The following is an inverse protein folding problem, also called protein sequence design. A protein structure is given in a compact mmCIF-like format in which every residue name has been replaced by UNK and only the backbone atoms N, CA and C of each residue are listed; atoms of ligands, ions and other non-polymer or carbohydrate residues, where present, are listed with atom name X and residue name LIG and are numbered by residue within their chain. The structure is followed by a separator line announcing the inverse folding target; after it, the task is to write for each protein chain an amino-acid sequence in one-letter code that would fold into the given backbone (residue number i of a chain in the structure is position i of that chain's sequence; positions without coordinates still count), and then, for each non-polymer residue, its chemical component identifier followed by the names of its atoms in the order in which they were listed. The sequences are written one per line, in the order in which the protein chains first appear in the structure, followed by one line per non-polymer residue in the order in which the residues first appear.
data_IF_335901119983
#
_entry.id   IF_335901119983
#
_cell.length_a   1.000
_cell.length_b   1.000
_cell.length_c   1.000
_cell.angle_alpha   90.00
_cell.angle_beta   90.00
_cell.angle_gamma   90.00
#
_symmetry.space_group_name_H-M   'P 1'
#
loop_
_entity.id
_entity.type
_entity.pdbx_description
1 polymer ?
#
# COMPACT_ATOMS: atom_id res chain seq x y z
N UNK A 1 -27.70 -49.39 25.32
CA UNK A 1 -26.30 -49.33 24.58
C UNK A 1 -26.35 -47.52 23.82
N UNK A 2 -25.55 -46.92 24.50
CA UNK A 2 -25.35 -45.35 24.60
C UNK A 2 -24.22 -45.31 23.21
N UNK A 3 -24.53 -45.01 22.04
CA UNK A 3 -24.39 -44.72 21.24
C UNK A 3 -23.85 -42.72 21.05
N UNK A 4 -22.06 -43.37 21.06
CA UNK A 4 -21.32 -41.62 21.14
C UNK A 4 -21.09 -41.60 19.74
N UNK A 5 -21.71 -40.36 19.64
CA UNK A 5 -21.51 -39.52 18.19
C UNK A 5 -20.53 -38.72 18.44
N UNK A 6 -19.54 -38.73 17.86
CA UNK A 6 -17.81 -38.27 17.59
C UNK A 6 -18.57 -37.21 16.40
N UNK A 7 -18.35 -35.82 17.03
CA UNK A 7 -18.60 -34.76 16.22
C UNK A 7 -16.96 -34.14 15.47
N UNK A 8 -16.81 -34.68 14.45
CA UNK A 8 -15.35 -34.53 14.18
C UNK A 8 -15.22 -32.67 13.34
N UNK A 9 -14.87 -31.70 14.26
CA UNK A 9 -14.93 -30.37 13.34
C UNK A 9 -13.75 -30.22 12.76
N UNK A 10 -14.53 -30.11 11.47
CA UNK A 10 -12.99 -29.31 10.09
C UNK A 10 -12.88 -28.12 10.10
N UNK A 11 -11.24 -27.97 11.43
CA UNK A 11 -11.42 -26.56 11.03
C UNK A 11 -10.85 -25.81 9.60
N UNK A 12 -11.58 -25.18 9.02
CA UNK A 12 -10.97 -24.82 7.45
C UNK A 12 -10.35 -23.60 7.88
N UNK A 13 -8.93 -23.44 7.73
CA UNK A 13 -7.57 -22.33 7.50
C UNK A 13 -8.22 -21.89 6.45
N UNK A 14 -8.56 -20.83 6.56
CA UNK A 14 -8.75 -19.19 5.82
C UNK A 14 -7.12 -18.97 5.62
N UNK A 15 -6.70 -19.22 3.98
CA UNK A 15 -5.36 -18.04 3.99
C UNK A 15 -5.62 -17.11 4.53
N UNK A 16 -4.82 -16.33 5.47
CA UNK A 16 -4.83 -15.33 6.34
C UNK A 16 -4.21 -14.23 5.12
N UNK A 17 -5.05 -13.62 4.29
CA UNK A 17 -5.06 -12.07 3.61
C UNK A 17 -4.54 -11.07 4.40
N UNK A 18 -3.01 -10.62 4.28
CA UNK A 18 -2.43 -9.64 4.97
C UNK A 18 -2.93 -7.96 4.37
N UNK A 19 -3.38 -7.34 4.68
CA UNK A 19 -3.70 -5.94 4.51
C UNK A 19 -2.23 -4.60 4.77
N UNK A 20 -1.72 -4.31 3.41
CA UNK A 20 -0.64 -3.28 3.70
C UNK A 20 -1.82 -2.03 4.15
N UNK A 21 -1.68 -0.88 2.79
CA UNK A 21 -1.76 0.09 2.72
C UNK A 21 -3.38 0.06 2.34
N UNK A 22 -4.20 0.97 2.94
CA UNK A 22 -5.49 0.89 2.88
C UNK A 22 -5.87 2.13 2.93
N UNK A 23 -6.87 2.77 1.32
CA UNK A 23 -6.69 4.30 1.61
C UNK A 23 -8.50 3.93 1.18
N UNK A 24 -9.10 4.91 2.42
CA UNK A 24 -10.66 4.93 1.95
C UNK A 24 -10.48 6.84 1.30
N UNK A 25 -11.30 6.94 -0.07
CA UNK A 25 -11.40 8.02 -0.59
C UNK A 25 -12.91 8.14 -0.31
N UNK A 26 -13.44 9.82 0.12
CA UNK A 26 -14.85 9.96 -0.14
C UNK A 26 -15.29 10.95 -0.80
N UNK A 27 -16.02 11.35 -1.46
CA UNK A 27 -16.61 12.59 -2.41
C UNK A 27 -18.60 12.25 -2.38
N UNK A 28 -18.80 13.43 -1.47
CA UNK A 28 -20.11 13.42 -0.75
C UNK A 28 -20.20 12.20 -0.04
N UNK A 29 -21.53 11.44 -0.70
CA UNK A 29 -21.82 10.04 -0.18
C UNK A 29 -21.00 9.31 -0.85
N UNK A 30 -20.23 8.86 -1.33
CA UNK A 30 -19.50 8.06 -2.37
C UNK A 30 -18.30 7.60 -1.57
N UNK A 31 -18.46 6.47 -1.33
CA UNK A 31 -16.77 6.10 -0.45
C UNK A 31 -16.24 5.17 -1.73
N UNK A 32 -14.97 4.81 -1.71
CA UNK A 32 -14.14 4.16 -2.25
C UNK A 32 -13.00 3.47 -1.61
N UNK A 33 -12.21 2.65 -1.59
CA UNK A 33 -11.35 2.20 -1.13
C UNK A 33 -10.11 1.29 -2.25
N UNK A 34 -9.17 1.86 -2.08
CA UNK A 34 -8.25 1.25 -2.40
C UNK A 34 -6.94 0.81 -1.35
N UNK A 35 -7.02 -0.49 -1.42
CA UNK A 35 -5.72 -1.45 -0.58
C UNK A 35 -4.47 -2.11 -1.13
N UNK A 36 -3.59 -2.20 -0.97
CA UNK A 36 -2.69 -3.29 -0.93
C UNK A 36 -2.63 -4.27 -0.22
N UNK A 37 -2.67 -5.81 -0.92
CA UNK A 37 -3.22 -6.67 -0.38
C UNK A 37 -2.03 -7.96 -0.80
N UNK A 38 -1.58 -8.78 0.24
CA UNK A 38 -0.70 -9.38 0.31
C UNK A 38 -0.80 -10.96 0.49
N UNK A 39 -0.96 -11.57 -0.49
CA UNK A 39 -1.41 -13.04 -0.69
C UNK A 39 -0.62 -14.22 -0.16
N UNK A 40 1.08 -13.32 -0.06
CA UNK A 40 1.80 -14.79 0.60
C UNK A 40 2.18 -14.19 2.06
N UNK A 41 3.31 -14.40 2.44
CA UNK A 41 4.03 -14.24 3.84
C UNK A 41 4.84 -13.09 3.62
N UNK A 42 5.45 -12.45 2.62
CA UNK A 42 5.95 -10.93 2.64
C UNK A 42 5.06 -10.59 1.86
N UNK A 43 6.00 -9.20 1.30
CA UNK A 43 5.47 -8.12 0.38
C UNK A 43 5.04 -8.55 -1.16
N UNK A 44 5.47 -9.55 -1.54
CA UNK A 44 5.21 -10.51 -2.71
C UNK A 44 4.73 -11.72 -2.81
N UNK A 45 3.56 -12.29 -3.45
CA UNK A 45 2.96 -11.73 -4.19
C UNK A 45 1.65 -10.46 -3.67
N UNK A 46 1.44 -9.55 -4.25
CA UNK A 46 0.91 -8.39 -3.66
C UNK A 46 -0.19 -7.93 -5.27
N UNK A 47 -1.40 -7.30 -4.59
CA UNK A 47 -2.42 -7.16 -5.34
C UNK A 47 -3.02 -5.81 -4.80
N UNK A 48 -3.42 -4.84 -5.83
CA UNK A 48 -4.23 -3.57 -5.55
C UNK A 48 -5.52 -3.58 -5.75
N UNK A 49 -6.31 -3.36 -4.98
CA UNK A 49 -7.69 -3.72 -5.07
C UNK A 49 -8.40 -2.26 -4.83
N UNK A 50 -9.44 -2.47 -5.51
CA UNK A 50 -10.28 -1.01 -5.55
C UNK A 50 -11.78 -1.43 -5.75
N UNK A 51 -12.53 -1.02 -4.37
CA UNK A 51 -13.45 -1.30 -3.88
C UNK A 51 -14.50 0.20 -4.20
N UNK A 52 -15.66 0.05 -4.82
CA UNK A 52 -16.65 0.98 -5.32
C UNK A 52 -18.04 0.52 -4.61
N UNK A 53 -19.08 1.38 -4.58
CA UNK A 53 -20.18 0.70 -4.33
C UNK A 53 -20.58 -0.90 -4.78
N UNK A 54 -20.34 -1.03 -6.26
CA UNK A 54 -20.78 -1.97 -6.88
C UNK A 54 -19.97 -3.13 -6.87
N UNK A 55 -18.58 -3.39 -5.73
CA UNK A 55 -18.19 -4.16 -5.55
C UNK A 55 -16.22 -3.68 -5.45
N UNK A 56 -15.88 -4.98 -5.40
CA UNK A 56 -14.21 -5.07 -5.47
C UNK A 56 -13.50 -5.61 -6.29
N UNK A 57 -12.79 -4.72 -7.58
CA UNK A 57 -11.89 -5.34 -8.20
C UNK A 57 -10.54 -5.11 -8.30
N UNK A 58 -9.51 -6.24 -8.55
CA UNK A 58 -8.15 -5.90 -8.81
C UNK A 58 -7.99 -5.05 -10.01
N UNK A 59 -7.21 -4.07 -9.77
CA UNK A 59 -6.30 -3.15 -10.29
C UNK A 59 -5.17 -3.45 -10.92
N UNK A 60 -4.20 -3.85 -10.39
CA UNK A 60 -2.58 -4.18 -10.42
C UNK A 60 -2.80 -5.71 -9.55
N UNK A 61 -1.04 -5.81 -9.88
CA UNK A 61 -0.84 -7.23 -9.11
C UNK A 61 1.22 -7.26 -9.53
N UNK A 62 1.56 -8.01 -8.57
CA UNK A 62 3.14 -8.34 -8.49
C UNK A 62 3.25 -9.71 -7.99
N UNK A 63 4.27 -10.69 -8.64
CA UNK A 63 4.44 -11.73 -8.15
C UNK A 63 5.70 -11.58 -7.34
N UNK A 64 6.43 -10.69 -7.71
CA UNK A 64 7.99 -10.62 -7.79
C UNK A 64 8.82 -9.13 -7.30
N UNK A 65 7.60 -8.55 -7.74
CA UNK A 65 8.05 -6.67 -7.66
C UNK A 65 7.64 -6.04 -6.06
N UNK A 66 8.28 -6.14 -5.11
CA UNK A 66 8.47 -5.67 -4.04
C UNK A 66 8.31 -4.07 -4.37
N UNK A 67 7.06 -3.70 -4.06
CA UNK A 67 7.18 -1.82 -3.91
C UNK A 67 6.34 -1.50 -4.76
N UNK A 68 6.08 -2.97 -6.31
CA UNK A 68 5.07 -2.24 -7.30
C UNK A 68 3.85 -1.65 -6.86
N UNK A 69 3.00 -2.42 -5.74
CA UNK A 69 1.73 -2.30 -5.40
C UNK A 69 1.48 -1.42 -5.01
N UNK A 70 2.29 -0.92 -3.87
CA UNK A 70 2.05 0.40 -3.19
C UNK A 70 2.40 1.59 -3.70
N UNK A 71 3.75 1.45 -5.02
CA UNK A 71 3.68 2.85 -5.67
C UNK A 71 2.65 2.82 -6.80
N UNK A 72 1.66 1.84 -7.01
CA UNK A 72 0.53 1.79 -8.22
C UNK A 72 -0.73 2.34 -7.14
N UNK A 73 -0.50 2.01 -5.78
CA UNK A 73 -1.95 1.91 -4.94
C UNK A 73 -1.89 3.85 -4.18
N UNK A 74 -0.66 4.65 -4.37
CA UNK A 74 -0.28 5.59 -4.29
C UNK A 74 -0.51 6.85 -5.45
N UNK A 75 -0.28 6.37 -6.47
CA UNK A 75 -0.54 6.93 -8.02
C UNK A 75 -2.08 7.38 -8.21
N UNK A 76 -2.86 6.00 -8.00
CA UNK A 76 -4.01 6.12 -7.72
C UNK A 76 -5.43 6.91 -6.97
N UNK A 77 -4.54 6.50 -5.74
CA UNK A 77 -4.92 7.79 -4.67
C UNK A 77 -4.72 9.33 -5.12
N UNK A 78 -3.35 9.67 -5.48
CA UNK A 78 -3.19 11.01 -5.86
C UNK A 78 -4.18 11.26 -7.32
N UNK A 79 -4.24 10.17 -8.08
CA UNK A 79 -5.44 10.91 -9.32
C UNK A 79 -6.88 10.72 -8.77
N UNK A 80 -7.09 10.47 -7.39
CA UNK A 80 -8.43 10.39 -6.96
C UNK A 80 -8.75 11.64 -6.08
N UNK A 81 -7.41 12.37 -5.63
CA UNK A 81 -7.31 13.67 -4.86
C UNK A 81 -7.67 14.58 -6.09
N UNK A 82 -6.73 14.43 -7.28
CA UNK A 82 -7.08 15.22 -8.49
C UNK A 82 -8.49 14.99 -9.12
N UNK A 83 -9.08 14.09 -8.96
CA UNK A 83 -10.81 14.15 -9.16
C UNK A 83 -11.44 14.55 -8.38
N UNK A 84 -11.12 15.64 -7.19
CA UNK A 84 -11.71 15.89 -5.97
C UNK A 84 -12.19 14.67 -4.75
N UNK A 85 -11.67 14.32 -4.69
CA UNK A 85 -11.85 12.64 -3.64
C UNK A 85 -11.07 13.25 -2.46
N UNK A 86 -11.54 13.14 -1.11
CA UNK A 86 -10.76 13.53 -0.27
C UNK A 86 -9.85 11.83 0.20
N UNK A 87 -8.96 11.76 0.71
CA UNK A 87 -8.60 10.42 0.53
C UNK A 87 -7.60 10.26 1.75
N UNK A 88 -7.67 9.49 2.98
CA UNK A 88 -7.03 9.33 3.86
C UNK A 88 -6.50 7.65 3.81
N UNK A 89 -4.75 7.58 4.35
CA UNK A 89 -4.79 6.48 4.21
C UNK A 89 -4.10 5.92 5.27
N UNK A 90 -4.43 4.38 5.76
CA UNK A 90 -4.01 3.99 6.93
C UNK A 90 -3.17 2.70 6.71
N UNK A 91 -2.26 2.93 7.15
CA UNK A 91 -0.66 1.48 7.39
C UNK A 91 -1.33 0.54 8.28
N UNK A 92 -1.12 -0.46 8.38
CA UNK A 92 -1.12 -1.88 9.30
C UNK A 92 0.39 -1.29 9.85
N UNK A 93 0.24 -1.49 11.25
CA UNK A 93 1.19 -0.98 11.95
C UNK A 93 2.55 -2.07 11.94
N UNK A 94 2.51 -3.29 10.74
CA UNK A 94 3.78 -4.33 10.59
C UNK A 94 4.43 -3.18 9.63
N UNK A 95 3.87 -2.47 8.86
CA UNK A 95 4.41 -1.26 7.53
C UNK A 95 5.02 -0.02 8.16
N UNK A 96 4.14 0.40 9.53
CA UNK A 96 4.70 1.91 10.13
C UNK A 96 5.97 1.45 10.82
N UNK A 97 6.35 0.47 11.81
CA UNK A 97 7.57 -0.19 11.87
C UNK A 97 8.78 -0.20 11.40
N UNK A 98 8.76 -0.42 9.83
CA UNK A 98 9.44 -0.93 8.21
C UNK A 98 9.82 1.08 8.33
N UNK A 99 8.94 2.12 8.38
CA UNK A 99 9.41 3.34 8.05
C UNK A 99 10.05 3.95 8.92
N UNK A 100 9.65 3.74 10.25
CA UNK A 100 10.33 4.13 11.32
C UNK A 100 11.83 3.83 11.35
N UNK A 101 12.23 2.93 11.11
CA UNK A 101 13.54 2.06 11.14
C UNK A 101 13.98 2.67 10.07
N UNK A 102 13.66 3.09 8.81
CA UNK A 102 14.29 3.12 7.16
C UNK A 102 14.33 4.88 7.46
N UNK A 103 14.00 5.65 7.87
CA UNK A 103 13.72 7.13 8.40
C UNK A 103 14.83 7.68 9.39
N UNK A 104 15.32 6.46 10.50
CA UNK A 104 16.58 6.72 11.45
C UNK A 104 17.66 6.57 10.68
N UNK A 105 17.71 5.56 9.89
CA UNK A 105 19.20 5.58 8.90
C UNK A 105 19.25 6.32 8.01
N UNK A 106 18.32 6.71 7.72
CA UNK A 106 18.39 7.83 6.37
C UNK A 106 18.85 9.16 7.37
N UNK A 107 18.65 9.70 8.79
CA UNK A 107 18.55 10.82 8.90
C UNK A 107 20.47 11.41 9.07
N UNK A 108 20.94 10.02 9.70
CA UNK A 108 22.44 10.29 10.13
C UNK A 108 23.20 10.23 8.40
N UNK A 109 23.19 10.28 7.61
CA UNK A 109 23.53 10.21 6.66
C UNK A 109 23.68 11.15 5.67
N UNK A 110 22.96 12.40 6.05
CA UNK A 110 22.40 13.87 5.40
C UNK A 110 23.26 14.61 6.40
N UNK A 111 24.21 14.45 6.60
CA UNK A 111 25.41 15.74 6.42
C UNK A 111 26.44 16.29 5.42
N UNK A 112 26.01 16.43 4.37
CA UNK A 112 26.71 16.85 3.38
C UNK A 112 26.18 18.45 3.12
N UNK A 113 26.70 19.10 3.34
CA UNK A 113 26.03 20.69 3.64
C UNK A 113 26.69 21.17 2.02
N UNK A 114 27.64 20.57 1.30
CA UNK A 114 28.10 21.05 -0.01
C UNK A 114 28.27 20.36 -0.67
N UNK A 115 26.72 20.66 -1.62
CA UNK A 115 25.98 20.32 -3.02
C UNK A 115 25.34 21.91 -3.54
N UNK A 116 26.06 22.70 -3.13
CA UNK A 116 25.49 23.78 -3.74
C UNK A 116 25.56 23.73 -5.25
N UNK A 117 25.05 23.10 -5.91
CA UNK A 117 25.46 23.16 -7.29
C UNK A 117 25.13 24.43 -7.93
N UNK A 118 26.36 25.09 -8.24
CA UNK A 118 26.40 25.83 -9.19
C UNK A 118 26.22 25.49 -10.45
N UNK A 119 24.92 25.90 -10.72
CA UNK A 119 24.48 25.28 -12.06
C UNK A 119 24.17 26.74 -12.68
N UNK A 120 24.70 27.54 -12.42
CA UNK A 120 24.71 29.31 -13.23
C UNK A 120 25.85 28.73 -14.18
N UNK A 121 25.96 28.48 -15.36
CA UNK A 121 26.53 28.24 -16.60
C UNK A 121 25.46 28.73 -17.47
N UNK A 122 24.23 28.83 -17.96
CA UNK A 122 24.17 29.55 -19.17
C UNK A 122 24.99 30.40 -19.78
N UNK A 123 26.10 30.07 -20.42
CA UNK A 123 26.74 31.10 -21.19
C UNK A 123 25.81 30.76 -22.83
N UNK A 124 25.08 31.61 -23.14
CA UNK A 124 25.17 32.97 -23.48
C UNK A 124 26.27 32.21 -24.66
N UNK A 125 25.69 32.86 -25.99
CA UNK A 125 26.43 33.24 -26.83
C UNK A 125 26.05 33.58 -27.90
N UNK A 126 26.23 34.92 -28.26
CA UNK A 126 25.94 35.38 -29.16
C UNK A 126 25.77 34.46 -30.27
#
# INVERSE_FOLDING_TARGET
MKTLMLATAVLLAAPAVQAGMKTTCTHGEQTRIIEVVYTGEGVVPCEVQYTKAEGTQTLWSASNMAGYCEEKAADFVEKQRGWGWECETEMSDDMQQTIDESVQTADEQSTDPDTAVDSADSDEVM
#
